data_IF_212168411001
#
_entry.id   IF_212168411001
#
_cell.length_a   1.000
_cell.length_b   1.000
_cell.length_c   1.000
_cell.angle_alpha   90.00
_cell.angle_beta   90.00
_cell.angle_gamma   90.00
#
_symmetry.space_group_name_H-M   'P 1'
#
loop_
_entity.id
_entity.type
_entity.pdbx_description
1 polymer ?
#
# COMPACT_ATOMS: atom_id res chain seq x y z
N UNK A 1 6.08 60.36 -32.95
CA UNK A 1 6.96 59.20 -33.46
C UNK A 1 6.24 58.23 -34.20
N UNK A 2 6.16 57.91 -35.44
CA UNK A 2 6.80 57.65 -36.52
C UNK A 2 7.08 56.10 -36.14
N UNK A 3 6.23 55.12 -36.47
CA UNK A 3 5.83 53.91 -37.39
C UNK A 3 6.72 52.85 -37.30
N UNK A 4 6.61 51.76 -37.29
CA UNK A 4 6.60 50.60 -38.74
C UNK A 4 5.60 49.47 -38.58
N UNK A 5 5.02 49.95 -39.53
CA UNK A 5 4.30 48.79 -40.41
C UNK A 5 4.83 47.58 -40.73
N UNK A 6 4.94 46.25 -41.17
CA UNK A 6 5.13 45.01 -41.83
C UNK A 6 4.47 44.04 -41.46
N UNK A 7 3.59 43.52 -42.36
CA UNK A 7 2.92 41.93 -42.92
C UNK A 7 4.09 41.11 -42.62
N UNK A 8 3.65 39.68 -42.21
CA UNK A 8 4.17 39.05 -42.61
C UNK A 8 3.38 37.80 -42.62
N UNK A 9 2.80 36.86 -43.41
CA UNK A 9 2.46 36.01 -43.36
C UNK A 9 3.38 34.59 -42.97
N UNK A 10 2.22 34.00 -41.76
CA UNK A 10 2.92 32.37 -41.56
C UNK A 10 1.56 31.36 -41.78
N UNK A 11 1.79 30.43 -42.79
CA UNK A 11 1.26 29.19 -42.96
C UNK A 11 1.23 28.30 -42.01
N UNK A 12 0.33 26.91 -41.85
CA UNK A 12 0.89 25.89 -40.96
C UNK A 12 0.28 26.30 -39.20
N UNK A 13 -0.28 25.36 -39.09
CA UNK A 13 -0.96 24.21 -38.84
C UNK A 13 -2.77 24.23 -38.55
N UNK A 14 -3.86 24.26 -39.04
CA UNK A 14 -4.57 23.08 -38.53
C UNK A 14 -4.57 22.19 -38.81
N UNK A 15 -4.27 21.72 -36.90
CA UNK A 15 -4.12 20.39 -36.48
C UNK A 15 -5.78 19.91 -36.61
N UNK A 16 -5.76 19.28 -37.72
CA UNK A 16 -7.09 18.18 -37.73
C UNK A 16 -6.07 17.22 -37.01
N UNK A 17 -6.40 17.30 -35.66
CA UNK A 17 -6.68 15.72 -34.70
C UNK A 17 -7.36 14.79 -35.53
N UNK A 18 -6.94 14.28 -36.56
CA UNK A 18 -7.52 12.87 -36.73
C UNK A 18 -7.51 12.31 -35.56
N UNK A 19 -8.60 11.99 -35.12
CA UNK A 19 -8.77 10.87 -33.75
C UNK A 19 -8.16 9.54 -34.52
N UNK A 20 -6.58 9.09 -34.08
CA UNK A 20 -6.03 8.01 -34.35
C UNK A 20 -7.05 6.79 -33.90
N UNK A 21 -8.09 6.41 -34.62
CA UNK A 21 -9.27 5.19 -34.18
C UNK A 21 -7.87 3.66 -34.34
N UNK A 22 -7.83 4.18 -32.71
CA UNK A 22 -6.60 2.91 -32.25
C UNK A 22 -7.21 1.26 -33.14
N UNK A 23 -6.67 1.12 -34.45
CA UNK A 23 -7.55 -0.05 -34.86
C UNK A 23 -6.95 -0.93 -34.07
N UNK A 24 -7.47 -2.36 -33.53
CA UNK A 24 -6.93 -3.33 -33.06
C UNK A 24 -6.24 -4.89 -34.67
N UNK A 25 -4.73 -4.86 -33.84
CA UNK A 25 -3.97 -5.73 -34.87
C UNK A 25 -4.53 -6.84 -34.85
N UNK A 26 -4.99 -7.84 -36.29
CA UNK A 26 -5.46 -9.38 -35.88
C UNK A 26 -4.65 -10.11 -36.38
N UNK A 27 -4.67 -11.07 -36.75
CA UNK A 27 -4.19 -12.39 -37.57
C UNK A 27 -5.18 -12.97 -38.38
N UNK A 28 -6.11 -12.11 -38.50
CA UNK A 28 -7.20 -12.10 -39.96
C UNK A 28 -8.41 -11.22 -39.94
N UNK A 29 -8.70 -10.94 -41.34
CA UNK A 29 -9.75 -10.22 -41.36
C UNK A 29 -11.02 -10.76 -40.72
N UNK A 30 -11.62 -12.00 -40.73
CA UNK A 30 -12.76 -12.47 -39.72
C UNK A 30 -12.74 -12.40 -38.59
N UNK A 31 -11.88 -12.10 -37.72
CA UNK A 31 -11.85 -11.58 -36.30
C UNK A 31 -12.30 -9.99 -36.27
N UNK A 32 -12.64 -8.95 -37.26
CA UNK A 32 -13.04 -7.93 -37.45
C UNK A 32 -14.33 -7.65 -36.99
N UNK A 33 -15.22 -6.60 -35.95
CA UNK A 33 -16.02 -6.89 -36.51
C UNK A 33 -17.19 -6.56 -37.74
N UNK A 34 -18.55 -6.90 -37.97
CA UNK A 34 -19.23 -6.96 -38.81
C UNK A 34 -19.19 -5.19 -39.53
N UNK A 35 -19.03 -4.51 -38.60
CA UNK A 35 -18.93 -2.78 -38.32
C UNK A 35 -17.83 -2.18 -38.83
N UNK A 36 -16.54 -2.76 -39.06
CA UNK A 36 -15.34 -2.49 -39.11
C UNK A 36 -14.70 -2.89 -40.63
N UNK A 37 -13.87 -2.04 -40.69
CA UNK A 37 -13.07 -1.88 -41.88
C UNK A 37 -11.47 -2.64 -41.66
N UNK A 38 -10.84 -3.86 -42.80
CA UNK A 38 -9.84 -4.57 -42.48
C UNK A 38 -8.83 -4.05 -43.31
N UNK A 39 -7.94 -3.49 -42.68
CA UNK A 39 -6.84 -2.79 -43.39
C UNK A 39 -5.71 -4.26 -43.16
N UNK A 40 -5.21 -4.42 -44.50
CA UNK A 40 -3.65 -5.24 -44.73
C UNK A 40 -2.85 -4.39 -44.82
N UNK A 41 -1.68 -4.60 -43.58
CA UNK A 41 -0.45 -4.07 -43.73
C UNK A 41 0.68 -4.99 -44.06
N UNK A 42 1.39 -5.06 -45.62
CA UNK A 42 2.39 -5.83 -45.69
C UNK A 42 3.36 -4.92 -44.20
N UNK A 43 3.65 -6.28 -43.47
CA UNK A 43 5.44 -5.90 -42.86
C UNK A 43 6.50 -5.81 -43.70
N UNK A 44 6.98 -4.79 -43.41
CA UNK A 44 8.86 -4.49 -44.53
C UNK A 44 9.71 -5.32 -43.89
N UNK A 45 10.21 -6.53 -43.70
CA UNK A 45 10.93 -7.25 -43.17
C UNK A 45 12.40 -6.43 -42.80
N UNK A 46 12.58 -6.03 -41.60
CA UNK A 46 14.35 -6.49 -41.78
C UNK A 46 14.72 -7.73 -41.72
N UNK A 47 16.10 -7.82 -42.05
CA UNK A 47 16.25 -9.58 -42.97
C UNK A 47 16.83 -10.03 -41.89
N UNK A 48 15.89 -11.47 -41.85
CA UNK A 48 16.07 -12.97 -40.72
C UNK A 48 15.41 -13.72 -40.57
N UNK A 49 13.80 -13.34 -40.58
CA UNK A 49 13.17 -14.61 -40.50
C UNK A 49 12.12 -14.75 -41.56
N UNK A 50 12.64 -16.59 -41.30
CA UNK A 50 11.68 -17.25 -42.75
C UNK A 50 10.37 -17.91 -42.77
N UNK A 51 9.35 -16.96 -42.92
CA UNK A 51 7.52 -16.53 -43.16
C UNK A 51 7.25 -15.34 -43.10
N UNK A 52 6.51 -15.24 -43.92
CA UNK A 52 5.79 -13.66 -44.09
C UNK A 52 4.79 -13.37 -42.97
N UNK A 53 4.78 -13.10 -41.27
CA UNK A 53 3.52 -12.58 -40.81
C UNK A 53 2.73 -11.67 -41.39
N UNK A 54 1.59 -12.50 -41.88
CA UNK A 54 0.49 -11.21 -42.07
C UNK A 54 -0.04 -10.31 -40.58
N UNK A 55 0.10 -9.09 -40.49
CA UNK A 55 -0.93 -8.25 -39.52
C UNK A 55 -1.51 -7.16 -40.00
N UNK A 56 -2.51 -8.01 -39.80
CA UNK A 56 -3.77 -7.42 -40.03
C UNK A 56 -4.90 -6.39 -39.06
N UNK A 57 -5.18 -5.04 -39.66
CA UNK A 57 -5.81 -4.00 -38.75
C UNK A 57 -7.41 -3.54 -38.80
N UNK A 58 -8.17 -3.94 -37.88
CA UNK A 58 -9.86 -3.54 -38.17
C UNK A 58 -10.06 -1.88 -37.61
N UNK A 59 -10.67 -1.39 -38.21
CA UNK A 59 -11.09 0.13 -37.96
C UNK A 59 -12.58 0.37 -37.80
N UNK A 60 -13.37 0.59 -36.68
CA UNK A 60 -14.84 0.96 -37.17
C UNK A 60 -14.92 1.82 -37.86
N UNK A 61 -16.36 1.38 -38.88
CA UNK A 61 -16.99 2.01 -40.25
C UNK A 61 -17.19 3.25 -39.51
N UNK A 62 -17.38 4.57 -40.51
CA UNK A 62 -18.38 5.67 -40.16
C UNK A 62 -19.61 5.85 -39.73
N UNK A 63 -19.49 6.26 -38.68
CA UNK A 63 -20.81 5.98 -37.72
C UNK A 63 -20.79 5.25 -36.16
N UNK A 64 -20.00 4.49 -36.45
CA UNK A 64 -19.44 3.42 -35.14
C UNK A 64 -18.16 4.01 -34.74
N UNK A 65 -17.76 3.64 -33.23
CA UNK A 65 -16.79 3.73 -32.63
C UNK A 65 -16.37 2.35 -31.80
N UNK A 66 -14.93 2.13 -31.35
CA UNK A 66 -14.49 0.96 -30.27
C UNK A 66 -13.18 0.67 -31.18
N UNK A 67 -12.67 -0.50 -30.53
CA UNK A 67 -11.21 -1.01 -31.00
C UNK A 67 -11.43 -1.38 -32.39
N UNK A 68 -11.91 -1.65 -32.87
CA UNK A 68 -12.47 -2.44 -34.51
C UNK A 68 -12.93 -3.83 -34.72
N UNK A 69 -12.50 -4.72 -33.20
CA UNK A 69 -12.80 -6.00 -33.00
C UNK A 69 -14.51 -5.65 -32.26
N UNK A 70 -15.14 -4.64 -31.42
CA UNK A 70 -16.07 -4.42 -30.96
C UNK A 70 -16.33 -2.98 -31.94
N UNK A 71 -17.70 -2.85 -32.36
CA UNK A 71 -17.64 -1.69 -32.74
C UNK A 71 -19.30 -1.14 -32.67
N UNK A 72 -19.51 -0.09 -32.07
CA UNK A 72 -21.14 0.48 -31.39
C UNK A 72 -21.26 1.58 -32.24
N UNK A 73 -22.78 1.98 -32.29
CA UNK A 73 -23.11 2.92 -33.59
C UNK A 73 -23.71 3.89 -32.43
N UNK A 74 -22.81 4.91 -32.67
CA UNK A 74 -22.80 6.55 -32.23
C UNK A 74 -24.18 7.19 -32.04
N UNK A 75 -25.07 6.59 -32.68
CA UNK A 75 -26.32 7.54 -32.41
C UNK A 75 -27.20 6.70 -31.70
N UNK A 76 -26.79 5.71 -31.48
CA UNK A 76 -27.93 4.84 -31.02
C UNK A 76 -27.64 4.41 -29.82
N UNK A 77 -26.02 4.83 -29.65
CA UNK A 77 -25.89 4.07 -28.24
C UNK A 77 -25.19 5.35 -27.42
N UNK A 78 -25.55 6.50 -27.59
CA UNK A 78 -25.21 8.37 -26.75
C UNK A 78 -26.20 8.02 -25.55
N UNK A 79 -26.83 7.51 -25.57
CA UNK A 79 -27.57 7.56 -24.11
C UNK A 79 -26.60 6.71 -22.81
N UNK A 80 -25.88 5.45 -23.62
CA UNK A 80 -24.93 4.61 -22.43
C UNK A 80 -25.85 3.29 -22.70
N UNK A 81 -27.29 3.06 -23.23
CA UNK A 81 -27.74 1.49 -23.44
C UNK A 81 -27.74 1.07 -23.94
N UNK A 82 -26.06 0.86 -24.96
CA UNK A 82 -25.46 -0.26 -25.22
C UNK A 82 -24.35 -0.58 -24.59
N UNK A 83 -23.96 0.07 -23.06
CA UNK A 83 -22.95 -0.59 -22.40
C UNK A 83 -23.55 -1.30 -21.60
N UNK A 84 -22.64 -2.38 -20.95
CA UNK A 84 -22.51 -3.54 -20.12
C UNK A 84 -22.77 -2.70 -19.09
N UNK A 85 -23.01 -3.35 -17.54
CA UNK A 85 -22.97 -2.91 -16.32
C UNK A 85 -21.40 -2.92 -16.11
N UNK A 86 -20.78 -2.48 -15.28
CA UNK A 86 -19.46 -1.64 -15.37
C UNK A 86 -18.78 -0.68 -15.94
N UNK A 87 -19.35 -0.33 -17.64
CA UNK A 87 -18.98 0.47 -18.14
C UNK A 87 -19.74 1.62 -18.61
N UNK A 88 -19.14 2.85 -18.81
CA UNK A 88 -19.83 3.64 -19.17
C UNK A 88 -19.70 3.91 -20.74
N UNK A 89 -20.56 4.96 -21.60
CA UNK A 89 -20.37 5.46 -23.11
C UNK A 89 -19.29 6.86 -23.01
N UNK A 90 -18.32 6.49 -23.84
CA UNK A 90 -17.25 7.44 -24.43
C UNK A 90 -17.57 7.77 -26.08
N UNK A 91 -18.33 8.56 -26.33
CA UNK A 91 -18.57 9.15 -27.46
C UNK A 91 -17.09 8.88 -28.57
N UNK A 92 -15.67 8.80 -28.19
CA UNK A 92 -14.43 8.52 -28.87
C UNK A 92 -14.14 7.09 -28.46
N UNK A 93 -14.49 6.37 -27.91
CA UNK A 93 -14.07 5.12 -27.53
C UNK A 93 -14.92 4.12 -27.74
N UNK A 94 -16.18 4.32 -27.76
CA UNK A 94 -17.46 3.57 -27.13
C UNK A 94 -17.75 2.91 -25.68
N UNK A 95 -17.88 1.72 -25.56
CA UNK A 95 -18.18 1.57 -23.74
C UNK A 95 -16.76 1.42 -23.32
N UNK A 96 -16.17 2.35 -22.82
CA UNK A 96 -15.14 2.15 -21.05
C UNK A 96 -15.35 1.45 -20.42
N UNK A 97 -14.59 0.85 -19.69
CA UNK A 97 -14.37 0.20 -18.55
C UNK A 97 -14.46 1.31 -17.27
N UNK A 98 -15.55 1.06 -15.84
CA UNK A 98 -15.52 2.37 -15.37
C UNK A 98 -14.61 1.81 -14.25
N UNK A 99 -13.27 2.70 -14.10
CA UNK A 99 -12.94 1.87 -12.93
C UNK A 99 -13.11 2.43 -11.25
N UNK A 100 -13.89 1.41 -10.79
CA UNK A 100 -14.52 2.06 -9.53
C UNK A 100 -13.36 2.14 -8.77
N UNK A 101 -12.32 1.07 -8.58
CA UNK A 101 -11.09 1.68 -7.62
C UNK A 101 -10.44 3.07 -7.52
N UNK A 102 -10.63 3.97 -8.71
CA UNK A 102 -10.47 5.36 -8.88
C UNK A 102 -11.47 6.40 -8.59
N UNK A 103 -12.54 5.76 -8.26
CA UNK A 103 -13.82 6.74 -7.93
C UNK A 103 -13.95 7.48 -6.83
N UNK A 104 -13.87 8.34 -6.02
CA UNK A 104 -13.97 9.23 -4.99
C UNK A 104 -14.37 8.32 -3.47
N UNK A 105 -15.25 7.52 -3.61
CA UNK A 105 -15.76 6.60 -2.94
C UNK A 105 -15.38 5.08 -3.18
N UNK A 106 -14.50 4.60 -1.79
CA UNK A 106 -14.00 3.34 -2.22
C UNK A 106 -14.66 2.16 -2.29
N UNK A 107 -15.03 1.76 -3.16
CA UNK A 107 -16.01 0.63 -3.25
C UNK A 107 -15.48 -0.71 -2.46
N UNK A 108 -14.98 -0.96 -1.52
CA UNK A 108 -14.15 -2.14 -1.27
C UNK A 108 -14.17 -1.74 0.03
N UNK A 109 -14.34 -2.74 1.65
CA UNK A 109 -14.22 -2.67 2.50
C UNK A 109 -13.05 -2.04 3.22
N UNK A 110 -12.93 -1.97 3.87
CA UNK A 110 -11.87 -1.53 4.93
C UNK A 110 -10.98 -2.25 4.66
N UNK A 111 -9.61 -2.49 4.98
CA UNK A 111 -8.11 -3.49 4.95
C UNK A 111 -8.43 -4.38 3.88
N UNK A 112 -9.32 -4.50 2.38
CA UNK A 112 -9.00 -4.95 1.12
C UNK A 112 -8.22 -3.54 0.18
N UNK A 113 -7.57 -4.20 -0.78
CA UNK A 113 -6.93 -3.60 -1.93
C UNK A 113 -7.95 -3.35 -3.06
N UNK A 114 -8.50 -2.54 -3.53
CA UNK A 114 -9.42 -2.51 -4.98
C UNK A 114 -8.76 -2.90 -6.12
N UNK A 115 -8.61 -3.50 -6.96
CA UNK A 115 -7.78 -4.18 -8.03
C UNK A 115 -8.76 -3.71 -9.02
N UNK A 116 -8.96 -3.06 -10.16
CA UNK A 116 -10.15 -3.60 -11.45
C UNK A 116 -9.94 -3.90 -12.39
N UNK A 117 -10.49 -4.42 -12.50
CA UNK A 117 -11.02 -5.49 -13.67
C UNK A 117 -12.00 -5.26 -14.72
N UNK A 118 -11.77 -5.55 -16.16
CA UNK A 118 -13.01 -5.15 -16.85
C UNK A 118 -14.33 -5.56 -16.47
N UNK A 119 -15.08 -4.41 -16.17
CA UNK A 119 -16.55 -4.30 -16.09
C UNK A 119 -16.73 -4.69 -14.66
N UNK A 120 -16.05 -4.79 -13.71
CA UNK A 120 -15.85 -4.83 -12.10
C UNK A 120 -14.66 -4.54 -11.44
N UNK A 121 -14.48 -4.71 -10.29
CA UNK A 121 -13.23 -4.35 -9.11
C UNK A 121 -12.99 -5.52 -8.49
N UNK A 122 -12.31 -6.74 -8.08
CA UNK A 122 -11.88 -7.34 -7.53
C UNK A 122 -10.97 -6.46 -6.18
N UNK A 123 -12.04 -6.76 -4.94
CA UNK A 123 -11.25 -6.58 -3.60
C UNK A 123 -10.33 -7.80 -3.31
N UNK A 124 -9.28 -7.45 -2.62
CA UNK A 124 -8.22 -8.39 -3.11
C UNK A 124 -8.29 -8.40 -1.35
N UNK A 125 -7.76 -9.36 -0.79
CA UNK A 125 -7.20 -9.36 -0.02
C UNK A 125 -5.45 -9.35 0.32
N UNK A 126 -4.88 -8.91 2.18
CA UNK A 126 -3.38 -9.41 1.57
C UNK A 126 -3.21 -10.56 0.99
N UNK A 127 -1.87 -10.23 -0.27
CA UNK A 127 -1.81 -11.59 -1.01
C UNK A 127 -1.82 -12.72 -0.51
N UNK A 128 -2.27 -13.83 -1.05
CA UNK A 128 -1.93 -14.97 -0.48
C UNK A 128 -0.34 -15.93 -0.83
N UNK A 129 0.57 -15.56 -1.01
CA UNK A 129 1.65 -15.71 -0.76
C UNK A 129 2.61 -15.52 0.77
N UNK A 130 1.72 -15.61 1.38
CA UNK A 130 2.37 -15.89 2.60
C UNK A 130 1.92 -17.15 4.11
N UNK A 131 1.88 -18.22 3.04
CA UNK A 131 1.49 -19.55 3.90
C UNK A 131 2.50 -20.11 4.07
N UNK A 132 3.74 -19.74 3.16
CA UNK A 132 4.81 -20.96 2.71
C UNK A 132 6.87 -20.11 3.82
N UNK A 133 6.59 -19.56 4.49
CA UNK A 133 8.08 -19.74 5.48
C UNK A 133 7.56 -19.74 6.74
N UNK A 134 7.07 -19.85 7.95
CA UNK A 134 7.99 -20.06 8.94
C UNK A 134 6.71 -21.11 10.24
N UNK A 135 6.98 -21.59 11.03
CA UNK A 135 5.99 -22.13 12.15
C UNK A 135 5.67 -21.68 13.31
N UNK A 136 5.71 -19.60 13.11
CA UNK A 136 5.58 -18.94 14.14
C UNK A 136 4.93 -17.71 14.08
N UNK A 137 4.08 -17.61 13.00
CA UNK A 137 2.80 -16.34 12.97
C UNK A 137 1.75 -17.41 12.95
N UNK A 138 1.49 -17.66 14.36
CA UNK A 138 -0.05 -17.82 14.68
C UNK A 138 -0.14 -16.32 15.39
N UNK A 139 -1.19 -15.91 14.82
CA UNK A 139 -1.47 -14.37 16.24
C UNK A 139 -1.86 -14.90 17.66
N UNK A 140 -1.41 -13.48 17.85
CA UNK A 140 -1.50 -14.39 19.64
C UNK A 140 -3.07 -14.38 20.10
N UNK A 141 -3.27 -15.80 21.43
CA UNK A 141 -4.68 -15.72 21.41
C UNK A 141 -4.02 -15.62 22.83
N UNK A 142 -5.36 -14.55 23.89
CA UNK A 142 -4.78 -14.53 25.18
C UNK A 142 -5.75 -14.78 25.97
N UNK A 143 -6.02 -15.09 27.41
CA UNK A 143 -6.45 -16.22 28.44
C UNK A 143 -7.33 -14.90 28.90
N UNK A 144 -8.12 -14.76 29.08
CA UNK A 144 -9.13 -13.45 29.85
C UNK A 144 -9.89 -14.37 30.95
N UNK A 145 -9.97 -14.28 32.33
CA UNK A 145 -10.27 -14.88 33.26
C UNK A 145 -10.81 -16.54 32.86
N UNK A 146 -12.05 -16.58 32.29
CA UNK A 146 -12.68 -17.90 31.87
C UNK A 146 -12.68 -17.98 30.58
N UNK A 147 -12.69 -17.38 29.43
CA UNK A 147 -12.52 -17.08 28.31
C UNK A 147 -11.24 -16.90 27.18
N UNK A 148 -10.60 -17.46 25.91
CA UNK A 148 -10.44 -16.97 25.15
C UNK A 148 -10.41 -15.64 24.26
N UNK A 149 -9.61 -14.55 24.43
CA UNK A 149 -10.11 -13.23 23.79
C UNK A 149 -10.01 -13.66 21.90
N UNK A 150 -10.97 -13.05 21.65
CA UNK A 150 -10.77 -12.80 19.84
C UNK A 150 -9.43 -12.60 19.41
N UNK A 151 -8.63 -13.05 18.21
CA UNK A 151 -8.21 -12.65 17.42
C UNK A 151 -8.01 -11.35 17.50
N UNK A 152 -6.43 -10.70 17.89
CA UNK A 152 -6.29 -9.28 17.68
C UNK A 152 -6.56 -8.67 18.85
N UNK A 153 -7.41 -9.41 19.94
CA UNK A 153 -7.54 -8.67 21.18
C UNK A 153 -6.10 -9.55 22.45
N UNK A 154 -6.74 -8.42 23.48
CA UNK A 154 -6.15 -8.86 25.01
C UNK A 154 -6.82 -8.80 25.64
N UNK A 155 -6.05 -9.33 26.84
CA UNK A 155 -7.34 -9.58 28.43
C UNK A 155 -6.34 -8.09 29.11
N UNK A 156 -7.12 -7.00 28.97
CA UNK A 156 -7.15 -5.51 29.33
C UNK A 156 -7.73 -4.66 29.90
N UNK A 157 -7.10 -4.73 31.20
CA UNK A 157 -7.91 -4.29 32.62
C UNK A 157 -8.34 -2.94 32.17
N UNK A 158 -9.53 -2.72 32.06
CA UNK A 158 -10.45 -1.38 32.01
C UNK A 158 -11.18 -0.70 33.15
N UNK A 159 -10.77 0.28 33.57
CA UNK A 159 -11.87 0.81 34.98
C UNK A 159 -11.37 -0.61 36.30
N UNK A 160 -11.09 -1.04 35.87
CA UNK A 160 -10.61 -1.93 36.65
C UNK A 160 -10.81 -3.53 36.74
N UNK A 161 -11.53 -3.55 35.68
CA UNK A 161 -12.05 -4.75 35.15
C UNK A 161 -11.69 -5.46 33.90
N UNK A 162 -11.06 -6.71 34.43
CA UNK A 162 -10.32 -7.40 32.90
C UNK A 162 -11.41 -7.79 31.78
N UNK A 163 -11.14 -7.52 30.76
CA UNK A 163 -11.86 -8.21 29.73
C UNK A 163 -11.44 -7.96 28.17
N UNK A 164 -11.69 -8.56 27.28
CA UNK A 164 -11.29 -8.92 25.72
C UNK A 164 -10.88 -7.46 25.31
N UNK A 165 -9.86 -6.52 25.06
CA UNK A 165 -10.27 -5.64 24.59
C UNK A 165 -9.29 -5.69 23.23
N UNK A 166 -9.43 -4.38 22.62
CA UNK A 166 -8.51 -4.18 21.83
C UNK A 166 -7.58 -3.43 21.66
N UNK A 167 -5.87 -3.57 21.87
CA UNK A 167 -4.70 -2.64 22.56
C UNK A 167 -5.00 -1.78 21.13
N UNK A 168 -5.01 -1.18 20.15
CA UNK A 168 -5.32 -0.23 19.50
C UNK A 168 -6.09 0.90 20.05
N UNK A 169 -7.48 0.60 21.13
CA UNK A 169 -8.01 1.19 21.75
C UNK A 169 -7.41 1.69 23.07
N UNK A 170 -6.76 0.71 23.64
CA UNK A 170 -6.77 0.62 25.07
C UNK A 170 -5.55 0.29 25.28
N UNK A 171 -4.79 1.44 25.05
CA UNK A 171 -3.34 1.70 25.15
C UNK A 171 -2.50 2.56 26.02
N UNK A 172 -1.56 2.93 27.22
CA UNK A 172 -0.36 3.96 27.28
C UNK A 172 0.42 4.31 26.55
N UNK A 173 -0.18 5.97 26.32
CA UNK A 173 0.41 6.61 25.28
C UNK A 173 2.10 6.81 26.33
N UNK A 174 3.19 6.51 25.67
CA UNK A 174 4.49 6.63 26.18
C UNK A 174 5.49 8.03 25.33
N UNK A 175 5.16 8.79 25.95
CA UNK A 175 5.87 10.00 25.29
C UNK A 175 6.84 10.67 26.17
N UNK A 176 7.85 9.51 26.34
CA UNK A 176 9.47 10.31 27.37
C UNK A 176 10.49 10.37 26.40
N UNK A 177 10.52 12.23 25.94
CA UNK A 177 11.05 12.38 24.90
C UNK A 177 12.92 11.87 24.91
N UNK A 178 13.41 11.59 26.03
CA UNK A 178 14.15 11.08 26.13
C UNK A 178 14.86 9.47 25.67
N UNK A 179 13.89 8.94 24.91
CA UNK A 179 13.62 7.50 24.31
C UNK A 179 14.00 7.90 22.86
N UNK A 180 14.31 9.12 22.26
CA UNK A 180 14.56 9.21 20.66
C UNK A 180 15.81 8.62 20.59
N UNK A 181 15.60 8.44 19.41
CA UNK A 181 17.21 7.91 18.38
C UNK A 181 17.82 9.01 18.11
N UNK A 182 18.06 9.96 18.06
CA UNK A 182 18.38 11.03 18.64
C UNK A 182 19.13 11.41 19.72
N UNK A 183 18.43 11.16 20.84
CA UNK A 183 18.86 11.48 22.08
C UNK A 183 20.27 10.20 22.65
N UNK A 184 21.13 10.93 23.23
CA UNK A 184 22.54 10.22 23.35
C UNK A 184 22.81 10.71 25.33
N UNK A 185 22.50 9.23 25.88
CA UNK A 185 22.52 9.65 27.23
C UNK A 185 23.88 9.68 28.09
N UNK A 186 25.02 9.36 27.67
CA UNK A 186 26.47 9.95 27.75
C UNK A 186 25.79 11.45 27.96
N UNK A 187 25.29 12.16 26.89
CA UNK A 187 25.29 13.67 27.38
C UNK A 187 24.25 14.16 28.53
N UNK A 188 22.94 13.24 28.03
CA UNK A 188 21.78 13.67 28.36
C UNK A 188 21.77 12.82 29.66
N UNK A 189 22.17 11.92 30.32
CA UNK A 189 21.74 11.01 31.31
C UNK A 189 21.18 9.39 30.60
N UNK A 190 21.55 8.65 31.72
CA UNK A 190 21.01 7.53 31.25
C UNK A 190 19.64 7.35 31.64
N UNK A 191 18.59 6.64 31.44
CA UNK A 191 17.59 5.79 31.69
C UNK A 191 17.02 4.39 31.33
N UNK A 192 16.35 3.96 31.85
CA UNK A 192 15.56 2.66 31.72
C UNK A 192 14.20 1.97 31.57
N UNK A 193 14.09 0.96 31.11
CA UNK A 193 12.50 0.63 30.81
C UNK A 193 12.09 -0.32 32.17
N UNK A 194 13.10 -0.60 32.85
CA UNK A 194 13.26 -1.65 34.12
C UNK A 194 12.12 -0.81 35.02
N UNK A 195 10.79 -2.31 35.10
CA UNK A 195 9.98 -1.64 36.38
C UNK A 195 8.84 -1.04 35.89
N UNK A 196 8.77 -0.60 34.42
CA UNK A 196 7.55 -0.54 33.81
C UNK A 196 6.16 -1.04 34.14
N UNK A 197 5.49 -0.96 34.11
CA UNK A 197 3.70 -1.45 34.18
C UNK A 197 3.33 -2.35 33.14
N UNK A 198 3.15 -3.75 33.15
CA UNK A 198 2.97 -4.33 31.91
C UNK A 198 1.48 -4.07 31.30
N UNK A 199 1.20 -3.95 30.02
CA UNK A 199 0.46 -3.06 29.12
C UNK A 199 0.71 -3.31 27.70
N UNK A 200 -0.13 -2.28 27.31
CA UNK A 200 0.26 -1.98 25.90
C UNK A 200 0.54 -0.85 25.54
N UNK A 201 1.74 -0.41 24.26
CA UNK A 201 2.22 1.09 24.79
C UNK A 201 1.82 1.43 23.17
N UNK A 202 1.95 2.92 22.98
CA UNK A 202 2.08 3.67 21.45
C UNK A 202 2.86 5.00 21.86
N UNK A 203 3.65 4.50 20.72
CA UNK A 203 5.21 5.50 21.09
C UNK A 203 4.93 7.17 20.41
N UNK A 204 5.39 8.01 21.35
CA UNK A 204 5.69 9.09 20.71
C UNK A 204 6.67 9.87 21.11
N UNK A 205 7.02 11.30 20.20
CA UNK A 205 7.90 11.79 20.75
C UNK A 205 7.15 13.71 20.20
N UNK A 206 6.76 14.44 21.20
CA UNK A 206 6.14 15.50 21.84
C UNK A 206 4.68 15.33 20.93
N UNK A 207 3.70 15.86 19.88
CA UNK A 207 2.60 15.07 19.49
C UNK A 207 2.88 14.48 17.90
N UNK A 208 3.71 13.66 17.95
CA UNK A 208 3.83 12.67 16.80
C UNK A 208 4.11 11.58 17.35
N UNK A 209 2.70 10.98 16.93
CA UNK A 209 2.95 9.29 16.64
C UNK A 209 4.40 9.04 16.10
N UNK A 210 5.02 7.83 16.26
CA UNK A 210 6.37 7.19 16.03
C UNK A 210 6.39 5.99 16.07
N UNK A 211 7.24 4.92 15.75
CA UNK A 211 7.53 3.85 16.14
C UNK A 211 8.92 3.02 16.66
N UNK A 212 8.72 1.82 16.93
CA UNK A 212 10.29 1.40 17.28
C UNK A 212 11.41 2.07 16.43
N UNK A 213 12.34 1.79 16.30
CA UNK A 213 13.45 1.36 14.94
C UNK A 213 13.43 0.03 14.68
N UNK A 214 13.62 -0.49 13.15
CA UNK A 214 13.53 -1.61 12.62
C UNK A 214 15.28 -1.86 11.94
N UNK A 215 15.94 -0.90 13.02
CA UNK A 215 17.71 -0.87 12.66
C UNK A 215 18.47 -0.68 13.44
N UNK A 216 19.30 -0.91 13.25
CA UNK A 216 20.33 -0.72 14.61
C UNK A 216 20.83 0.67 15.14
N UNK A 217 20.46 0.62 16.39
CA UNK A 217 20.92 1.77 17.08
C UNK A 217 21.98 1.70 18.23
N UNK A 218 22.69 2.65 17.98
CA UNK A 218 24.06 2.58 18.36
C UNK A 218 23.92 2.92 19.76
N UNK A 219 24.75 2.42 20.65
CA UNK A 219 25.06 2.31 22.28
C UNK A 219 25.16 4.04 22.02
N UNK A 220 24.36 4.17 23.80
CA UNK A 220 24.28 5.11 23.92
C UNK A 220 23.10 6.38 23.53
N UNK A 221 22.50 5.58 22.78
CA UNK A 221 21.16 6.75 22.11
C UNK A 221 19.95 6.08 22.67
N UNK A 222 18.70 6.61 22.26
CA UNK A 222 17.71 6.77 22.94
C UNK A 222 17.94 6.53 24.71
N UNK A 223 18.52 7.53 24.89
CA UNK A 223 18.88 8.17 26.33
C UNK A 223 19.44 6.84 27.34
N UNK A 224 20.00 5.79 26.48
CA UNK A 224 19.87 4.32 27.43
C UNK A 224 21.37 3.98 27.43
N UNK A 225 21.74 3.20 28.19
CA UNK A 225 23.42 2.62 27.79
C UNK A 225 23.52 1.50 26.88
N UNK A 226 22.16 0.73 26.65
CA UNK A 226 22.05 -0.03 25.23
C UNK A 226 20.69 0.02 24.93
N UNK A 227 20.53 0.44 23.73
CA UNK A 227 19.16 0.87 23.05
C UNK A 227 18.41 -0.52 22.83
N UNK A 228 17.52 -0.70 22.42
CA UNK A 228 16.41 -1.38 22.20
C UNK A 228 15.64 -1.17 20.76
N UNK A 229 15.82 -2.43 20.07
CA UNK A 229 15.01 -2.30 18.12
C UNK A 229 14.63 -3.28 18.01
N UNK A 230 13.89 -3.71 16.88
CA UNK A 230 13.47 -4.60 16.60
C UNK A 230 13.96 -5.25 15.52
N UNK A 231 14.53 -6.47 15.37
CA UNK A 231 15.01 -7.44 14.00
C UNK A 231 14.48 -7.29 12.93
N UNK A 232 13.45 -7.05 12.70
CA UNK A 232 12.47 -7.73 11.84
C UNK A 232 11.38 -6.62 11.62
N UNK A 233 10.37 -6.44 10.43
CA UNK A 233 9.82 -5.33 10.04
C UNK A 233 8.54 -5.01 11.14
N UNK A 234 7.72 -4.32 11.37
CA UNK A 234 6.75 -4.00 11.54
C UNK A 234 5.51 -5.06 11.21
N UNK A 235 4.33 -5.51 11.76
CA UNK A 235 3.34 -6.19 11.08
C UNK A 235 2.82 -5.66 10.45
N UNK A 236 1.93 -5.87 9.50
CA UNK A 236 0.92 -5.56 8.53
C UNK A 236 -0.71 -5.81 9.52
N UNK A 237 -1.56 -4.57 8.96
CA UNK A 237 -2.91 -5.14 9.64
C UNK A 237 -3.48 -5.79 9.62
N UNK A 238 -3.15 -7.30 8.73
CA UNK A 238 -4.11 -8.18 8.57
C UNK A 238 -3.16 -9.49 9.68
N UNK A 239 -1.87 -9.08 9.92
CA UNK A 239 -0.89 -9.84 10.62
C UNK A 239 -1.91 -9.78 12.44
N UNK A 240 -2.48 -8.80 12.62
CA UNK A 240 -3.06 -8.93 13.99
C UNK A 240 -2.63 -8.50 14.96
N UNK A 241 -2.33 -9.46 16.06
CA UNK A 241 -0.83 -9.50 16.98
C UNK A 241 -0.25 -10.73 17.18
N UNK A 242 1.31 -9.94 16.86
CA UNK A 242 2.20 -10.92 16.36
C UNK A 242 3.39 -10.99 17.40
N UNK A 243 4.48 -11.81 17.63
CA UNK A 243 5.52 -11.66 18.53
C UNK A 243 6.59 -11.38 17.62
N UNK A 244 7.63 -10.27 17.55
CA UNK A 244 8.30 -9.37 17.45
C UNK A 244 9.69 -10.04 18.36
N UNK A 245 11.08 -9.87 17.58
CA UNK A 245 11.91 -10.53 18.13
C UNK A 245 12.47 -8.70 18.52
N UNK A 246 13.72 -8.59 19.74
CA UNK A 246 13.94 -7.47 20.26
C UNK A 246 15.55 -7.56 20.38
N UNK A 247 16.10 -6.67 20.45
CA UNK A 247 17.93 -6.88 20.38
C UNK A 247 18.62 -5.64 20.80
N UNK A 248 19.37 -5.66 21.29
CA UNK A 248 20.09 -4.30 22.11
C UNK A 248 21.83 -4.50 21.79
N UNK A 249 22.35 -3.17 21.53
CA UNK A 249 23.21 -3.04 20.65
C UNK A 249 24.46 -2.66 22.01
N UNK A 250 25.76 -3.03 21.71
CA UNK A 250 26.99 -2.98 22.50
C UNK A 250 27.88 -2.42 21.78
N UNK A 251 29.14 -1.60 21.77
CA UNK A 251 29.84 -1.70 21.37
C UNK A 251 30.03 -1.88 19.75
N UNK A 252 29.29 -1.45 19.24
CA UNK A 252 29.00 -1.81 17.91
C UNK A 252 28.41 -3.05 17.29
N UNK A 253 28.03 -3.63 18.45
CA UNK A 253 27.79 -5.31 17.99
C UNK A 253 25.62 -4.77 18.21
N UNK A 254 24.99 -5.12 17.25
CA UNK A 254 23.40 -4.71 17.15
C UNK A 254 22.51 -5.78 17.49
N UNK A 255 23.20 -6.74 17.45
CA UNK A 255 22.76 -8.06 17.97
C UNK A 255 23.69 -8.36 19.50
N UNK A 256 24.11 -7.43 20.34
CA UNK A 256 24.77 -7.98 21.64
C UNK A 256 23.93 -8.85 22.43
N UNK A 257 22.52 -8.35 22.87
CA UNK A 257 21.42 -8.59 24.02
C UNK A 257 20.29 -9.11 23.01
N UNK A 258 20.51 -10.55 23.24
CA UNK A 258 19.20 -10.88 22.51
C UNK A 258 17.81 -11.00 23.95
N UNK A 259 16.69 -10.12 23.38
CA UNK A 259 15.74 -9.80 24.24
C UNK A 259 14.33 -10.93 24.24
N UNK A 260 13.81 -10.57 25.38
CA UNK A 260 12.64 -11.16 25.51
C UNK A 260 12.09 -10.68 24.10
N UNK A 261 11.03 -11.54 23.33
CA UNK A 261 9.99 -10.73 22.45
C UNK A 261 8.80 -10.39 22.98
N UNK A 262 8.23 -9.47 21.99
CA UNK A 262 7.32 -8.42 22.30
C UNK A 262 5.99 -8.53 21.48
N UNK A 263 5.20 -8.46 21.95
CA UNK A 263 3.91 -8.61 21.00
C UNK A 263 3.97 -7.35 20.10
N UNK A 264 3.20 -7.18 19.05
CA UNK A 264 3.07 -5.62 18.13
C UNK A 264 1.78 -5.97 17.71
N UNK A 265 1.13 -4.90 17.45
CA UNK A 265 0.46 -4.79 16.47
C UNK A 265 0.01 -3.45 16.12
N UNK A 266 -0.46 -3.71 14.36
CA UNK A 266 -0.46 -2.46 13.54
C UNK A 266 -1.59 -2.05 13.96
N UNK A 267 -2.48 -0.73 13.91
CA UNK A 267 -3.49 0.04 14.07
C UNK A 267 -4.10 0.25 13.01
N UNK A 268 -5.18 0.90 13.04
CA UNK A 268 -6.11 1.83 11.87
C UNK A 268 -5.77 3.18 12.21
N UNK A 269 -5.19 4.04 11.28
CA UNK A 269 -4.45 5.27 11.58
C UNK A 269 -3.30 5.26 11.60
N UNK A 270 -2.56 4.25 11.23
CA UNK A 270 -1.10 4.18 10.81
C UNK A 270 -0.22 4.35 11.89
N UNK A 271 -0.26 3.45 13.02
CA UNK A 271 0.31 3.26 14.06
C UNK A 271 0.55 1.61 14.96
N UNK A 272 1.70 2.07 15.37
CA UNK A 272 1.66 0.45 16.54
C UNK A 272 1.31 0.89 17.68
N UNK A 273 0.81 -0.41 18.36
CA UNK A 273 1.40 -0.43 19.89
C UNK A 273 1.92 -2.00 20.13
N UNK A 274 3.08 -1.68 21.38
CA UNK A 274 3.80 -2.42 22.12
C UNK A 274 3.51 -3.10 23.62
N UNK A 275 3.42 -4.17 23.10
CA UNK A 275 3.41 -4.95 24.77
C UNK A 275 4.61 -5.43 25.63
N UNK A 276 5.28 -4.11 25.48
CA UNK A 276 6.99 -4.00 26.02
C UNK A 276 6.46 -5.22 27.53
N UNK A 277 7.63 -5.67 27.09
CA UNK A 277 8.35 -6.55 28.63
C UNK A 277 9.00 -5.96 29.19
N UNK A 278 9.90 -6.73 30.47
CA UNK A 278 10.83 -5.95 31.32
C UNK A 278 12.11 -6.24 30.64
N UNK A 279 12.74 -5.46 30.80
CA UNK A 279 14.21 -5.69 29.65
C UNK A 279 15.15 -6.57 31.27
N UNK A 280 15.96 -7.51 30.35
CA UNK A 280 17.27 -8.06 31.44
C UNK A 280 17.67 -7.27 31.92
N UNK A 281 17.55 -6.43 31.86
CA UNK A 281 19.17 -5.46 32.89
C UNK A 281 18.31 -4.11 33.14
N UNK A 282 18.61 -3.40 33.83
CA UNK A 282 18.16 -2.03 33.77
C UNK A 282 18.83 -0.96 33.03
N UNK A 283 19.92 -0.89 32.71
CA UNK A 283 19.95 -0.19 31.37
C UNK A 283 20.14 -0.08 29.74
N UNK A 284 18.93 -0.72 29.72
CA UNK A 284 18.43 -1.27 28.46
C UNK A 284 16.89 -0.32 28.54
N UNK A 285 16.54 0.02 27.30
CA UNK A 285 15.45 0.86 26.82
C UNK A 285 14.66 0.71 25.43
N UNK A 286 13.47 0.77 25.13
CA UNK A 286 12.78 0.42 23.91
C UNK A 286 12.71 2.07 23.36
N UNK A 287 13.53 1.86 22.04
CA UNK A 287 13.91 3.30 21.70
C UNK A 287 12.75 3.60 20.30
N UNK A 288 12.63 4.86 20.17
CA UNK A 288 11.44 5.73 19.59
C UNK A 288 12.50 6.37 18.48
N UNK A 289 11.55 6.19 17.01
CA UNK A 289 12.59 6.49 15.90
C UNK A 289 12.16 7.94 15.71
N UNK A 290 13.18 8.91 15.45
CA UNK A 290 12.97 10.13 14.90
C UNK A 290 12.27 10.25 13.35
N UNK A 291 13.12 9.56 12.83
CA UNK A 291 12.58 9.45 11.24
C UNK A 291 11.56 8.82 10.86
N UNK A 292 10.66 8.17 11.58
CA UNK A 292 9.50 7.45 11.23
C UNK A 292 8.06 8.01 11.69
N UNK A 293 7.98 9.18 11.33
CA UNK A 293 6.58 9.17 11.46
C UNK A 293 5.63 8.64 10.29
N UNK A 294 3.95 8.63 11.75
CA UNK A 294 3.68 7.31 11.22
C UNK A 294 1.87 7.98 11.34
#
# INVERSE_FOLDING_TARGET
MLRLLMTTEYLLLLVLRAGESSGTVVTSCESCHDKASCLDSPVEHEKGDAFPTRSVSCTCQDGFVGDGITCYDLKLCADGSCCRQGYRWASELGCVDVDECSLPDDPCPPSQVCKNTPGSFDCLGPPDDVLQASPQSRSAVFQCVNTSCPLGEDCISVDGTSRCADPCQHYTALNDEWRSTANNGQVNGYHCDSGKKQGWYRLFLGKTSVQMPEWCVNQYMCGTSYPMWLTSIHPQLAEQVVLKTVSGSRNSNCNYYKQNPIHVKACFGNYYVYKFVNPTFCNMAYCADVNTKV
#
